data_IF_288880384739
#
_entry.id   IF_288880384739
#
_cell.length_a   1.000
_cell.length_b   1.000
_cell.length_c   1.000
_cell.angle_alpha   90.00
_cell.angle_beta   90.00
_cell.angle_gamma   90.00
#
_symmetry.space_group_name_H-M   'P 1'
#
loop_
_entity.id
_entity.type
_entity.pdbx_description
1 polymer ?
#
# COMPACT_ATOMS: atom_id res chain seq x y z
N UNK A 1 7.39 8.74 5.53
CA UNK A 1 7.35 7.51 6.34
C UNK A 1 8.65 6.68 6.72
N UNK A 2 9.79 6.98 5.83
CA UNK A 2 10.69 6.24 6.14
C UNK A 2 11.45 7.29 7.18
N UNK A 3 11.38 8.57 7.53
CA UNK A 3 11.63 9.33 8.45
C UNK A 3 11.17 8.68 10.37
N UNK A 4 9.82 8.31 10.03
CA UNK A 4 9.93 7.57 11.61
C UNK A 4 9.35 6.11 11.24
N UNK A 5 10.80 5.76 10.93
CA UNK A 5 10.90 3.74 10.46
C UNK A 5 9.86 3.03 9.87
N UNK A 6 9.17 3.81 9.34
CA UNK A 6 7.75 2.77 8.52
C UNK A 6 7.67 3.20 7.09
N UNK A 7 9.55 2.96 6.70
CA UNK A 7 8.91 3.25 4.69
C UNK A 7 7.89 2.55 3.90
N UNK A 8 7.44 2.94 2.63
CA UNK A 8 6.60 2.49 2.09
C UNK A 8 7.07 1.06 1.52
N UNK A 9 6.50 0.28 1.09
CA UNK A 9 6.55 -1.10 0.62
C UNK A 9 6.93 -0.79 -0.84
N UNK A 10 7.75 -1.20 -1.84
CA UNK A 10 8.35 -1.22 -2.76
C UNK A 10 9.14 0.18 -3.09
N UNK A 11 9.13 1.04 -2.19
CA UNK A 11 10.03 1.69 -2.35
C UNK A 11 11.56 1.49 -2.97
N UNK A 12 11.77 2.00 -3.71
CA UNK A 12 13.36 1.44 -4.54
C UNK A 12 13.73 2.55 -3.33
N UNK A 13 14.12 3.46 -3.22
CA UNK A 13 15.15 5.26 -2.93
C UNK A 13 14.96 4.60 -1.16
N UNK A 14 14.18 4.41 -0.51
CA UNK A 14 13.76 4.74 0.90
C UNK A 14 13.77 3.27 1.96
N UNK A 15 12.94 2.63 1.04
CA UNK A 15 12.57 0.93 1.40
C UNK A 15 13.27 -0.17 1.66
N UNK A 16 14.61 0.13 1.81
CA UNK A 16 15.55 -0.81 1.65
C UNK A 16 14.97 -2.19 0.94
N UNK A 17 15.89 -3.47 1.89
CA UNK A 17 15.17 -5.08 1.51
C UNK A 17 13.70 -5.57 2.06
N UNK A 18 12.88 -6.02 1.20
CA UNK A 18 11.86 -6.15 1.88
C UNK A 18 11.98 -7.13 2.78
N UNK A 19 11.43 -7.38 3.92
CA UNK A 19 11.10 -8.24 4.93
C UNK A 19 9.57 -8.35 5.05
N UNK A 20 10.05 -9.51 4.65
CA UNK A 20 8.21 -10.40 4.91
C UNK A 20 8.39 -10.94 6.39
N UNK A 21 6.96 -11.30 6.89
CA UNK A 21 6.72 -11.59 7.71
C UNK A 21 7.12 -13.55 7.58
N UNK A 22 7.88 -14.00 9.03
CA UNK A 22 7.99 -15.09 9.55
C UNK A 22 6.86 -16.07 8.84
N UNK A 23 6.71 -17.22 8.17
CA UNK A 23 5.70 -17.55 7.52
C UNK A 23 4.55 -17.32 6.92
N UNK A 24 4.98 -16.45 6.16
CA UNK A 24 4.02 -15.87 5.09
C UNK A 24 3.72 -16.26 4.22
N UNK A 25 2.93 -16.98 3.47
CA UNK A 25 2.01 -17.47 2.19
C UNK A 25 3.19 -17.06 1.05
N UNK A 26 2.88 -17.89 0.03
CA UNK A 26 3.98 -18.24 -1.01
C UNK A 26 2.89 -17.13 -2.16
N UNK A 27 1.65 -16.80 -1.56
CA UNK A 27 0.68 -16.38 -2.72
C UNK A 27 1.40 -14.62 -2.32
N UNK A 28 1.30 -14.33 -0.85
CA UNK A 28 1.74 -13.05 -0.41
C UNK A 28 3.13 -12.85 -1.20
N UNK A 29 4.34 -13.71 -0.56
CA UNK A 29 5.37 -13.34 -0.91
C UNK A 29 5.80 -12.96 -2.31
N UNK A 30 5.22 -13.25 -3.02
CA UNK A 30 5.10 -13.16 -4.94
C UNK A 30 4.35 -11.86 -5.04
N UNK A 31 3.45 -11.73 -4.66
CA UNK A 31 2.55 -10.36 -5.21
C UNK A 31 3.89 -9.07 -4.33
N UNK A 32 4.03 -9.35 -3.16
CA UNK A 32 5.29 -8.32 -1.91
C UNK A 32 6.45 -8.13 -3.14
N UNK A 33 6.94 -9.39 -3.75
CA UNK A 33 8.30 -9.50 -4.47
C UNK A 33 8.09 -8.72 -5.84
N UNK A 34 6.69 -8.56 -6.85
CA UNK A 34 6.94 -8.72 -8.13
C UNK A 34 5.99 -6.85 -7.62
N UNK A 35 5.93 -6.06 -6.66
CA UNK A 35 5.50 -4.58 -6.27
C UNK A 35 6.61 -3.90 -6.41
N UNK A 36 7.20 -3.12 -7.38
CA UNK A 36 8.78 -2.90 -7.44
C UNK A 36 8.26 -1.05 -7.53
N UNK A 37 7.28 -0.61 -6.86
CA UNK A 37 6.91 1.05 -6.83
C UNK A 37 6.97 1.42 -5.21
N UNK A 38 6.46 2.03 -4.75
CA UNK A 38 5.97 3.23 -3.61
C UNK A 38 4.82 2.45 -3.57
N UNK A 39 4.31 1.85 -2.65
CA UNK A 39 2.57 1.82 -2.28
C UNK A 39 2.02 3.03 -1.94
N UNK A 40 2.08 3.79 -2.66
CA UNK A 40 1.45 5.47 -2.22
C UNK A 40 0.58 5.43 -3.64
N UNK A 41 -0.51 6.03 -4.07
CA UNK A 41 -1.60 6.47 -4.34
C UNK A 41 -2.40 7.64 -4.04
N UNK A 42 -2.84 8.72 -4.92
CA UNK A 42 -3.62 10.24 -4.41
C UNK A 42 -4.68 10.05 -5.38
N UNK A 43 -5.55 8.96 -4.22
CA UNK A 43 -6.99 8.61 -4.66
C UNK A 43 -7.88 9.62 -4.88
N UNK A 44 -7.75 10.94 -4.33
CA UNK A 44 -8.46 11.98 -3.97
C UNK A 44 -7.83 13.26 -4.23
N UNK A 45 -8.43 14.32 -4.43
CA UNK A 45 -8.08 15.85 -5.28
C UNK A 45 -9.18 16.44 -4.62
N UNK A 46 -9.00 17.75 -3.87
CA UNK A 46 -10.12 18.47 -3.51
C UNK A 46 -9.05 19.79 -3.68
N UNK A 47 -9.76 21.21 -4.25
CA UNK A 47 -9.71 22.26 -4.11
C UNK A 47 -10.78 23.12 -4.75
N UNK A 48 -10.59 24.67 -4.58
CA UNK A 48 -11.46 25.52 -4.85
C UNK A 48 -11.13 25.94 -6.39
N UNK A 49 -12.02 25.74 -7.10
CA UNK A 49 -11.44 26.21 -8.60
C UNK A 49 -11.35 27.44 -8.83
N UNK A 50 -10.07 27.73 -9.36
CA UNK A 50 -9.58 28.84 -9.77
C UNK A 50 -10.08 29.79 -10.45
N UNK A 51 -11.10 30.09 -11.06
CA UNK A 51 -11.99 30.85 -11.74
C UNK A 51 -13.31 30.71 -10.91
N UNK A 52 -14.21 30.35 -10.48
CA UNK A 52 -15.20 30.00 -10.39
C UNK A 52 -15.37 30.00 -8.65
N UNK A 53 -14.46 29.90 -8.08
CA UNK A 53 -14.36 29.68 -6.82
C UNK A 53 -15.71 27.95 -5.99
N UNK A 54 -15.81 27.83 -6.90
CA UNK A 54 -16.66 26.64 -6.27
C UNK A 54 -15.50 25.51 -5.87
N UNK A 55 -16.15 24.98 -5.04
CA UNK A 55 -15.55 23.19 -4.06
C UNK A 55 -15.46 22.43 -5.13
N UNK A 56 -14.70 21.70 -5.87
CA UNK A 56 -14.34 20.69 -6.29
C UNK A 56 -13.53 19.50 -5.59
N UNK A 57 -14.16 18.55 -6.12
CA UNK A 57 -13.49 17.04 -5.95
C UNK A 57 -13.50 16.07 -6.89
N UNK A 58 -12.49 15.48 -7.43
CA UNK A 58 -12.04 14.24 -7.75
C UNK A 58 -11.41 13.26 -7.09
N UNK A 59 -11.94 11.29 -7.83
CA UNK A 59 -11.79 10.66 -7.31
C UNK A 59 -10.78 9.93 -8.21
N UNK A 60 -9.71 8.97 -7.74
CA UNK A 60 -9.19 7.94 -8.85
C UNK A 60 -9.20 6.75 -8.28
N UNK A 61 -9.70 5.75 -9.02
CA UNK A 61 -9.56 4.21 -8.28
C UNK A 61 -8.50 3.64 -8.44
N UNK A 62 -8.33 2.95 -7.09
CA UNK A 62 -7.38 2.02 -7.07
C UNK A 62 -6.97 1.41 -7.85
N UNK A 63 -4.82 1.47 -8.26
CA UNK A 63 -4.82 0.72 -9.76
C UNK A 63 -4.69 -0.73 -9.17
N UNK A 64 -4.93 -1.73 -10.00
CA UNK A 64 -4.82 -3.33 -9.91
C UNK A 64 -3.90 -3.59 -9.03
N UNK A 65 -2.57 -3.15 -9.06
CA UNK A 65 -1.28 -3.63 -8.53
C UNK A 65 -1.49 -3.37 -7.13
N UNK A 66 -2.05 -2.65 -6.77
CA UNK A 66 -2.46 -1.86 -5.39
C UNK A 66 -3.55 -2.83 -4.81
N UNK A 67 -4.44 -2.99 -5.50
CA UNK A 67 -5.76 -3.82 -4.87
C UNK A 67 -5.10 -5.00 -4.69
N UNK A 68 -4.34 -6.10 -5.95
CA UNK A 68 -4.29 -7.19 -5.42
C UNK A 68 -2.95 -7.47 -4.30
N UNK A 69 -2.19 -5.87 -3.79
CA UNK A 69 -1.52 -6.36 -2.63
C UNK A 69 -1.92 -5.86 -1.33
N UNK A 70 -2.87 -5.31 -1.34
CA UNK A 70 -3.86 -4.84 -0.42
C UNK A 70 -5.06 -6.68 0.18
N UNK A 71 -4.87 -7.43 -1.09
CA UNK A 71 -6.06 -8.53 -0.71
C UNK A 71 -5.33 -9.47 -0.34
N UNK A 72 -3.94 -9.56 -0.82
CA UNK A 72 -2.77 -10.61 -0.34
C UNK A 72 -2.25 -10.17 0.84
N UNK A 73 -2.16 -8.84 1.39
CA UNK A 73 -2.11 -8.63 2.58
C UNK A 73 -3.24 -9.06 3.51
N UNK A 74 -4.64 -8.68 2.98
CA UNK A 74 -5.65 -9.47 4.09
C UNK A 74 -5.71 -10.63 4.30
N UNK A 75 -5.83 -11.60 3.08
CA UNK A 75 -5.57 -12.66 3.11
C UNK A 75 -4.74 -13.56 4.19
N UNK A 76 -3.35 -12.64 3.99
CA UNK A 76 -1.97 -13.23 5.09
C UNK A 76 -2.57 -13.39 6.66
N UNK A 77 -3.14 -12.00 6.75
CA UNK A 77 -3.30 -11.75 7.56
C UNK A 77 -4.41 -11.99 8.63
N UNK A 78 -5.48 -12.67 7.54
CA UNK A 78 -6.54 -13.33 8.49
C UNK A 78 -5.75 -14.95 8.75
N UNK A 79 -5.18 -15.67 7.82
CA UNK A 79 -4.71 -16.78 7.84
C UNK A 79 -3.80 -17.07 9.38
N UNK A 80 -2.99 -15.93 9.66
CA UNK A 80 -2.45 -16.00 11.13
C UNK A 80 -2.78 -15.25 12.36
N UNK A 81 -4.20 -14.47 11.77
CA UNK A 81 -4.94 -14.11 12.72
C UNK A 81 -4.81 -14.31 14.42
N UNK A 82 -5.12 -15.56 14.66
CA UNK A 82 -5.18 -16.29 15.60
C UNK A 82 -3.66 -16.62 16.41
N UNK A 83 -2.93 -16.87 15.68
CA UNK A 83 -1.32 -16.96 16.04
C UNK A 83 -0.77 -15.69 16.84
N UNK A 84 -0.88 -14.73 16.02
CA UNK A 84 -0.79 -13.23 16.54
C UNK A 84 -0.63 -12.66 17.99
N UNK A 85 0.25 -12.80 18.40
CA UNK A 85 -0.02 -12.23 19.91
C UNK A 85 0.80 -11.26 20.27
N UNK A 86 -0.49 -10.46 20.15
CA UNK A 86 -0.62 -8.59 20.30
C UNK A 86 -1.48 -8.82 21.70
#
# INVERSE_FOLDING_TARGET
MAHIAHPLLGDQVYGGRPRPPKGASEEFLTVLRNFQRQALHAAMLRLEHPITKEIMERHAPLPDDFVELVDALKKDYELYKDDLDY
#
